data_IF_483618241707
#
_entry.id   IF_483618241707
#
_cell.length_a   1.000
_cell.length_b   1.000
_cell.length_c   1.000
_cell.angle_alpha   90.00
_cell.angle_beta   90.00
_cell.angle_gamma   90.00
#
_symmetry.space_group_name_H-M   'P 1'
#
loop_
_entity.id
_entity.type
_entity.pdbx_description
1 polymer ?
#
# COMPACT_ATOMS: atom_id res chain seq x y z
N UNK A 1 -8.82 6.56 6.60
CA UNK A 1 -9.66 5.25 7.10
C UNK A 1 -9.66 5.86 8.94
N UNK A 2 -8.81 6.36 9.67
CA UNK A 2 -9.07 6.35 10.81
C UNK A 2 -9.86 7.43 11.50
N UNK A 3 -10.96 8.48 10.77
CA UNK A 3 -12.43 8.92 11.04
C UNK A 3 -13.06 8.00 12.04
N UNK A 4 -13.48 8.68 13.03
CA UNK A 4 -13.89 8.00 13.92
C UNK A 4 -13.38 6.75 14.58
N UNK A 5 -12.19 6.58 14.20
CA UNK A 5 -11.53 5.28 14.91
C UNK A 5 -10.66 5.57 16.51
N UNK A 6 -11.17 4.84 17.36
CA UNK A 6 -10.78 5.08 18.47
C UNK A 6 -9.22 4.16 19.19
N UNK A 7 -8.36 4.94 19.19
CA UNK A 7 -6.90 4.34 18.56
C UNK A 7 -6.15 4.64 20.59
N UNK A 8 -6.05 3.64 21.28
CA UNK A 8 -5.24 3.52 22.63
C UNK A 8 -3.90 3.68 22.82
N UNK A 9 -3.21 4.54 22.63
CA UNK A 9 -1.37 4.66 22.75
C UNK A 9 -0.82 4.54 24.10
N UNK A 10 -0.23 3.56 23.58
CA UNK A 10 0.53 3.00 24.74
C UNK A 10 2.37 3.84 24.55
N UNK A 11 2.38 4.40 25.85
CA UNK A 11 3.91 5.75 25.74
C UNK A 11 4.78 5.08 26.21
N UNK A 12 5.80 4.64 25.93
CA UNK A 12 6.96 4.00 27.17
C UNK A 12 8.18 4.57 27.13
N UNK A 13 8.82 4.37 28.39
CA UNK A 13 10.26 5.13 28.43
C UNK A 13 11.63 5.02 27.36
N UNK A 14 11.85 6.62 26.54
CA UNK A 14 12.69 5.94 25.54
C UNK A 14 12.90 7.81 25.07
N UNK A 15 14.07 8.30 24.43
CA UNK A 15 13.97 9.42 24.18
C UNK A 15 13.35 9.56 22.63
N UNK A 16 12.99 9.24 22.02
CA UNK A 16 11.66 9.05 20.89
C UNK A 16 10.66 9.08 21.43
N UNK A 17 9.88 9.38 22.81
CA UNK A 17 8.71 9.91 23.39
C UNK A 17 8.18 11.30 22.50
N UNK A 18 8.84 12.47 22.53
CA UNK A 18 8.90 13.07 21.83
C UNK A 18 7.82 13.30 20.40
N UNK A 19 8.59 11.83 19.42
CA UNK A 19 7.45 12.02 18.09
C UNK A 19 6.84 11.41 18.62
N UNK A 20 6.07 10.51 19.79
CA UNK A 20 4.12 10.36 19.87
C UNK A 20 3.61 11.54 20.21
N UNK A 21 4.60 12.50 20.83
CA UNK A 21 3.54 14.12 20.86
C UNK A 21 2.95 14.09 19.77
N UNK A 22 3.87 14.21 18.24
CA UNK A 22 3.40 14.30 17.11
C UNK A 22 2.65 13.79 16.60
N UNK A 23 2.55 12.43 17.01
CA UNK A 23 1.97 11.09 16.08
C UNK A 23 0.35 11.11 16.67
N UNK A 24 0.32 11.55 18.07
CA UNK A 24 -1.28 11.85 18.45
C UNK A 24 -1.69 13.16 17.87
N UNK A 25 -1.29 14.36 17.44
CA UNK A 25 -1.43 15.52 16.87
C UNK A 25 -2.12 15.08 15.32
N UNK A 26 -0.89 14.25 14.74
CA UNK A 26 -1.60 13.69 13.19
C UNK A 26 -2.89 12.60 13.00
N UNK A 27 -3.09 11.99 14.35
CA UNK A 27 -4.08 10.67 14.17
C UNK A 27 -5.38 11.48 14.51
N UNK A 28 -5.58 12.59 15.32
CA UNK A 28 -6.34 13.45 15.45
C UNK A 28 -6.48 13.97 14.35
N UNK A 29 -5.61 14.40 13.59
CA UNK A 29 -5.99 15.57 12.52
C UNK A 29 -6.63 14.61 10.98
N UNK A 30 -6.53 13.41 11.24
CA UNK A 30 -7.40 12.55 10.75
C UNK A 30 -8.54 11.88 11.05
N UNK A 31 -8.91 12.41 12.05
CA UNK A 31 -10.51 12.12 12.80
C UNK A 31 -9.83 10.72 13.59
N UNK A 32 -8.94 10.68 14.05
CA UNK A 32 -9.02 9.51 14.83
C UNK A 32 -9.34 10.40 16.60
N UNK A 33 -9.94 9.26 17.41
CA UNK A 33 -10.25 9.63 18.86
C UNK A 33 -9.03 9.15 19.54
N UNK A 34 -7.84 9.73 20.14
CA UNK A 34 -7.13 9.22 21.19
C UNK A 34 -7.00 9.47 22.13
N UNK A 35 -6.88 8.13 23.13
CA UNK A 35 -6.49 8.18 24.55
C UNK A 35 -5.10 7.64 24.68
N UNK A 36 -4.20 8.13 25.61
CA UNK A 36 -2.74 7.81 25.76
C UNK A 36 -2.99 7.10 27.39
N UNK A 37 -1.90 6.52 26.98
CA UNK A 37 -1.42 5.77 28.62
C UNK A 37 0.20 5.50 28.62
N UNK A 38 0.51 6.12 29.63
CA UNK A 38 1.91 6.62 29.68
C UNK A 38 2.88 5.35 31.05
N UNK A 39 3.48 4.87 30.57
CA UNK A 39 4.74 4.14 31.66
C UNK A 39 5.19 5.60 32.37
N UNK A 40 5.32 5.15 34.23
CA UNK A 40 6.22 6.26 34.92
C UNK A 40 7.93 6.61 34.02
N UNK A 41 8.66 5.85 33.19
CA UNK A 41 9.55 5.96 32.52
C UNK A 41 9.17 7.38 31.81
N UNK A 42 8.09 6.85 30.80
CA UNK A 42 8.31 8.10 29.70
C UNK A 42 7.48 9.06 30.34
N UNK A 43 7.19 9.46 31.30
CA UNK A 43 6.95 10.70 31.84
C UNK A 43 8.18 11.38 32.14
N UNK A 44 9.13 11.10 32.50
CA UNK A 44 10.35 11.66 32.47
C UNK A 44 10.83 12.32 31.10
N UNK A 45 10.97 12.30 30.14
CA UNK A 45 10.71 12.75 29.18
C UNK A 45 9.52 13.89 28.47
N UNK A 46 8.74 13.62 28.46
CA UNK A 46 7.42 14.19 28.67
C UNK A 46 6.26 13.69 29.55
N UNK A 47 5.52 15.00 29.82
CA UNK A 47 4.92 14.88 31.25
C UNK A 47 3.75 14.59 30.31
N UNK A 48 2.66 14.15 30.89
CA UNK A 48 1.25 13.97 31.03
C UNK A 48 0.49 15.04 30.25
N UNK A 49 0.46 16.56 30.92
CA UNK A 49 -0.36 17.57 30.39
C UNK A 49 -0.40 17.85 28.96
N UNK A 50 1.39 17.35 28.51
CA UNK A 50 1.59 17.67 27.25
C UNK A 50 0.68 16.83 26.13
N UNK A 51 0.40 15.43 26.72
CA UNK A 51 -0.41 14.19 25.70
C UNK A 51 -1.86 14.92 26.20
N UNK A 52 -2.29 15.78 27.39
CA UNK A 52 -3.69 15.73 27.78
C UNK A 52 -4.16 17.02 27.06
N UNK A 53 -2.82 18.25 26.58
CA UNK A 53 -3.65 18.93 25.86
C UNK A 53 -3.65 18.80 23.90
N UNK A 54 -2.96 18.22 23.83
CA UNK A 54 -2.82 18.07 22.82
C UNK A 54 -4.14 16.82 22.27
N UNK A 55 -4.22 15.44 22.99
CA UNK A 55 -5.53 14.50 22.52
C UNK A 55 -6.79 15.10 23.21
N UNK A 56 -6.66 16.20 24.06
CA UNK A 56 -8.31 16.50 24.44
C UNK A 56 -8.42 15.61 25.43
N UNK A 57 -7.98 14.53 25.98
CA UNK A 57 -8.18 13.71 26.59
C UNK A 57 -7.59 13.54 27.74
N UNK A 58 -7.96 12.86 29.16
CA UNK A 58 -7.09 12.46 30.34
C UNK A 58 -6.21 11.51 30.00
N UNK A 59 -4.72 11.91 30.33
CA UNK A 59 -3.72 10.85 30.03
C UNK A 59 -3.80 9.82 31.51
N UNK A 60 -3.70 8.44 31.08
CA UNK A 60 -3.85 7.14 32.29
C UNK A 60 -2.48 7.29 32.71
N UNK A 61 -1.95 7.39 34.12
CA UNK A 61 -0.34 7.04 34.20
C UNK A 61 0.01 6.34 34.94
N UNK A 62 -1.24 5.96 36.25
CA UNK A 62 -1.55 4.58 37.29
C UNK A 62 -2.36 4.26 37.30
N UNK A 63 -2.79 3.21 37.68
CA UNK A 63 -3.71 2.00 37.99
C UNK A 63 -4.48 2.44 39.67
N UNK A 64 -3.53 3.57 40.40
CA UNK A 64 -4.07 3.69 41.21
C UNK A 64 -4.45 5.72 42.17
N UNK A 65 -4.89 5.69 40.88
CA UNK A 65 -5.05 6.81 40.73
C UNK A 65 -6.52 7.53 41.66
N UNK A 66 -6.69 7.94 42.93
CA UNK A 66 -7.33 8.58 43.51
C UNK A 66 -9.12 9.30 43.04
N UNK A 67 -8.71 9.70 41.51
CA UNK A 67 -9.87 10.62 41.03
C UNK A 67 -10.57 9.75 40.04
N UNK A 68 -10.89 8.20 40.01
CA UNK A 68 -11.28 7.84 39.22
C UNK A 68 -12.84 7.50 39.50
N UNK A 69 -13.56 7.75 38.71
CA UNK A 69 -15.12 7.02 38.73
C UNK A 69 -15.06 5.61 38.52
N UNK A 70 -15.85 4.93 39.54
CA UNK A 70 -15.71 3.47 39.26
C UNK A 70 -15.65 2.11 39.13
N UNK A 71 -15.28 2.99 37.18
CA UNK A 71 -14.61 1.68 36.28
C UNK A 71 -13.36 1.36 36.42
N UNK A 72 -12.80 0.23 36.13
CA UNK A 72 -11.16 -0.42 36.45
C UNK A 72 -10.99 0.51 35.34
N UNK A 73 -9.58 0.93 35.24
CA UNK A 73 -9.44 1.94 34.26
C UNK A 73 -8.64 1.08 33.09
N UNK A 74 -7.63 0.33 33.02
CA UNK A 74 -7.07 -0.74 32.00
C UNK A 74 -8.55 -1.39 31.64
N UNK A 75 -9.50 -2.06 32.27
CA UNK A 75 -10.73 -2.22 31.47
C UNK A 75 -11.01 -1.56 30.68
N UNK A 76 -12.07 -0.59 31.24
CA UNK A 76 -12.69 0.19 30.35
C UNK A 76 -11.73 0.98 28.83
N UNK A 77 -9.96 0.67 29.23
CA UNK A 77 -9.23 1.46 28.34
C UNK A 77 -9.57 0.45 26.59
N UNK A 78 -8.97 -1.20 27.66
CA UNK A 78 -8.85 -2.24 27.14
C UNK A 78 -10.27 -2.44 26.26
N UNK A 79 -11.57 -2.09 26.67
CA UNK A 79 -12.59 -2.55 25.48
C UNK A 79 -13.23 -0.94 25.09
N UNK A 80 -12.57 0.02 24.88
CA UNK A 80 -12.91 1.62 24.19
C UNK A 80 -12.48 1.46 23.07
N UNK A 81 -11.00 0.49 23.21
CA UNK A 81 -10.30 0.87 21.76
C UNK A 81 -10.43 -0.06 20.43
N UNK A 82 -10.43 0.73 19.39
CA UNK A 82 -10.69 -0.31 18.19
C UNK A 82 -9.32 -0.97 18.13
N UNK A 83 -8.04 0.01 18.38
CA UNK A 83 -6.68 -0.46 18.30
C UNK A 83 -6.01 0.01 19.54
N UNK A 84 -4.68 -0.81 19.68
CA UNK A 84 -3.67 -0.84 20.43
C UNK A 84 -2.41 -0.38 20.11
N UNK A 85 -2.15 1.51 19.89
CA UNK A 85 -0.54 1.18 19.28
C UNK A 85 0.51 1.73 20.80
N UNK A 86 1.68 1.03 20.40
CA UNK A 86 2.55 1.36 21.48
C UNK A 86 3.79 1.74 20.66
N UNK A 87 4.18 3.21 21.27
CA UNK A 87 4.99 4.14 19.93
C UNK A 87 5.40 4.94 21.19
N UNK A 88 6.45 5.38 21.34
CA UNK A 88 8.06 3.69 21.14
C UNK A 88 7.60 3.10 22.16
N UNK A 89 7.60 1.57 21.26
CA UNK A 89 7.45 0.13 21.99
C UNK A 89 9.43 -0.15 22.45
N UNK A 90 9.66 -0.09 23.65
CA UNK A 90 11.01 -0.41 24.29
C UNK A 90 11.33 -1.76 24.29
N UNK A 91 12.61 -2.30 24.55
CA UNK A 91 12.64 -3.88 24.88
C UNK A 91 12.08 -4.32 25.86
N UNK A 92 11.86 -3.39 26.70
CA UNK A 92 11.35 -3.75 28.12
C UNK A 92 9.73 -4.17 28.02
N UNK A 93 8.93 -3.30 27.25
CA UNK A 93 7.29 -3.57 27.07
C UNK A 93 7.26 -4.76 26.40
N UNK A 94 8.42 -4.86 25.29
CA UNK A 94 8.09 -5.97 24.42
C UNK A 94 8.46 -6.98 24.75
N UNK A 95 9.58 -7.46 25.99
CA UNK A 95 9.75 -8.49 26.90
C UNK A 95 8.42 -8.67 27.95
N UNK A 96 8.18 -7.67 28.26
CA UNK A 96 6.82 -7.35 29.02
C UNK A 96 5.66 -8.46 28.42
N UNK A 97 5.50 -7.45 27.26
CA UNK A 97 4.50 -7.93 26.98
C UNK A 97 3.99 -9.40 26.36
N UNK A 98 5.45 -10.12 25.61
CA UNK A 98 5.59 -11.72 25.65
C UNK A 98 5.64 -12.31 26.36
N UNK A 99 5.99 -12.00 27.85
CA UNK A 99 5.97 -12.91 28.83
C UNK A 99 4.64 -12.83 29.94
N UNK A 100 3.78 -12.31 29.44
CA UNK A 100 2.66 -11.80 29.89
C UNK A 100 2.53 -11.14 31.49
N UNK A 101 3.36 -10.19 31.75
CA UNK A 101 4.25 -9.33 32.73
C UNK A 101 3.50 -8.11 32.76
N UNK A 102 2.50 -7.84 33.59
CA UNK A 102 1.08 -7.00 33.92
C UNK A 102 1.48 -6.19 35.48
N UNK A 103 2.80 -5.50 35.41
CA UNK A 103 3.29 -4.43 36.74
C UNK A 103 2.69 -3.13 36.82
N UNK A 104 2.65 -2.76 35.27
CA UNK A 104 2.40 -1.33 35.39
C UNK A 104 0.82 -1.15 34.51
N UNK A 105 0.32 0.05 34.39
CA UNK A 105 -1.01 0.52 33.84
C UNK A 105 -1.04 0.26 32.69
N UNK A 106 -0.26 0.38 31.60
CA UNK A 106 0.34 -0.13 30.09
C UNK A 106 0.28 -1.82 30.30
N UNK A 107 0.84 -2.03 30.69
CA UNK A 107 1.31 -3.27 30.46
C UNK A 107 -0.15 -4.45 31.04
N UNK A 108 -0.79 -4.23 32.21
CA UNK A 108 -1.84 -4.95 32.36
C UNK A 108 -3.30 -4.23 31.35
N UNK A 109 -3.50 -3.55 30.55
CA UNK A 109 -4.53 -2.94 29.59
C UNK A 109 -3.79 -3.54 28.60
N UNK A 110 -2.46 -3.78 28.33
CA UNK A 110 -2.76 -4.44 27.05
C UNK A 110 -2.65 -6.02 27.29
N UNK A 111 -2.18 -7.04 28.65
CA UNK A 111 -2.48 -8.05 28.31
C UNK A 111 -4.18 -8.31 28.87
N UNK A 112 -4.85 -7.72 29.09
CA UNK A 112 -6.69 -7.33 28.62
C UNK A 112 -7.01 -6.96 27.39
N UNK A 113 -6.30 -6.46 26.43
CA UNK A 113 -6.95 -6.32 25.46
C UNK A 113 -7.63 -6.96 24.70
N UNK A 114 -8.54 -6.98 24.06
CA UNK A 114 -9.39 -6.95 22.81
C UNK A 114 -9.17 -6.97 21.43
N UNK A 115 -8.70 -5.61 21.57
CA UNK A 115 -8.64 -4.80 20.16
C UNK A 115 -7.25 -5.25 19.54
N UNK A 116 -6.99 -5.29 18.55
CA UNK A 116 -5.47 -5.71 18.13
C UNK A 116 -4.18 -4.73 18.48
N UNK A 117 -3.51 -4.98 18.44
CA UNK A 117 -1.93 -4.49 19.17
C UNK A 117 -1.28 -4.38 18.05
N UNK A 118 -0.56 -3.42 17.81
CA UNK A 118 0.40 -2.56 16.75
C UNK A 118 1.59 -1.98 18.22
N UNK A 119 2.86 -2.35 17.58
CA UNK A 119 3.99 -1.94 18.26
C UNK A 119 5.24 -1.21 17.61
N UNK A 120 5.67 -0.44 17.65
CA UNK A 120 6.27 0.23 16.52
C UNK A 120 7.97 0.42 18.00
N UNK A 121 8.43 -0.73 17.33
CA UNK A 121 10.08 -0.86 18.42
C UNK A 121 10.55 0.38 18.61
N UNK A 122 11.53 0.94 19.52
CA UNK A 122 12.36 1.89 19.01
C UNK A 122 13.40 1.83 20.24
N UNK A 123 14.85 1.52 20.09
CA UNK A 123 15.92 1.35 20.99
C UNK A 123 17.67 1.39 20.11
N UNK A 124 18.34 1.32 21.31
CA UNK A 124 19.62 1.09 20.53
C UNK A 124 19.80 -0.37 19.13
N UNK A 125 20.59 -0.05 18.66
CA UNK A 125 20.77 -0.94 17.40
C UNK A 125 21.53 -2.71 18.19
N UNK A 126 21.91 -2.44 19.31
CA UNK A 126 22.83 -3.84 19.76
C UNK A 126 21.36 -3.94 20.65
N UNK A 127 20.54 -3.27 21.29
CA UNK A 127 19.35 -4.11 21.86
C UNK A 127 18.24 -4.62 21.01
N UNK A 128 18.04 -3.75 19.39
CA UNK A 128 17.07 -4.06 18.75
C UNK A 128 18.00 -5.89 18.25
N UNK A 129 19.34 -5.66 17.47
CA UNK A 129 19.61 -6.90 17.50
C UNK A 129 19.75 -7.59 18.63
N UNK A 130 19.27 -7.71 19.58
CA UNK A 130 20.03 -8.94 20.46
C UNK A 130 19.09 -9.90 20.07
N UNK A 131 19.47 -11.38 20.07
CA UNK A 131 18.74 -12.51 19.79
C UNK A 131 17.23 -12.69 20.74
N UNK A 132 17.55 -12.23 22.38
CA UNK A 132 16.68 -11.98 23.19
C UNK A 132 15.07 -11.02 22.28
N UNK A 133 15.66 -9.99 22.41
CA UNK A 133 14.73 -9.07 21.70
C UNK A 133 14.12 -9.57 20.72
N UNK A 134 14.56 -10.37 19.56
CA UNK A 134 14.22 -11.08 18.39
C UNK A 134 13.32 -11.71 18.84
N UNK A 135 13.65 -13.02 19.51
CA UNK A 135 12.89 -13.92 20.07
C UNK A 135 11.30 -13.43 21.07
N UNK A 136 11.36 -12.37 21.84
CA UNK A 136 10.65 -12.15 22.22
C UNK A 136 9.63 -11.02 20.76
N UNK A 137 9.98 -10.28 20.28
CA UNK A 137 9.35 -9.82 18.75
C UNK A 137 8.59 -11.08 17.90
N UNK A 138 9.25 -12.18 17.33
CA UNK A 138 8.77 -13.19 17.34
C UNK A 138 7.82 -13.72 17.88
N UNK A 139 8.14 -13.77 19.09
CA UNK A 139 6.73 -14.71 20.05
C UNK A 139 5.52 -13.59 20.19
N UNK A 140 5.49 -12.25 19.82
CA UNK A 140 4.88 -11.24 20.15
C UNK A 140 3.96 -11.52 18.47
N UNK A 141 4.56 -11.60 17.20
CA UNK A 141 4.09 -11.81 16.17
C UNK A 141 2.89 -13.20 16.42
N UNK A 142 4.13 -14.13 16.86
CA UNK A 142 2.70 -15.54 16.67
C UNK A 142 1.78 -15.74 18.08
N UNK A 143 1.59 -14.40 18.44
CA UNK A 143 0.64 -14.26 18.92
C UNK A 143 -0.51 -13.18 18.39
N UNK A 144 -0.36 -12.80 17.39
CA UNK A 144 -1.17 -11.95 16.42
C UNK A 144 -0.55 -10.27 16.51
N UNK A 145 0.45 -10.40 17.77
CA UNK A 145 0.71 -8.53 17.92
C UNK A 145 1.29 -7.91 16.07
N UNK A 146 0.79 -7.21 15.70
CA UNK A 146 1.53 -6.36 14.77
C UNK A 146 2.78 -5.82 14.95
N UNK A 147 3.92 -6.02 13.73
CA UNK A 147 5.08 -5.29 14.71
C UNK A 147 5.47 -4.55 13.58
N UNK A 148 5.59 -3.07 13.69
CA UNK A 148 6.09 -2.04 12.56
C UNK A 148 7.72 -2.50 12.73
N UNK A 149 8.42 -2.63 11.54
CA UNK A 149 9.90 -3.00 11.45
C UNK A 149 10.30 -0.89 12.08
N UNK A 150 11.26 -1.09 12.64
CA UNK A 150 11.97 -0.04 13.08
C UNK A 150 13.20 0.69 11.75
N UNK A 151 12.92 2.12 11.67
CA UNK A 151 13.39 2.86 10.44
C UNK A 151 15.08 2.49 10.90
N UNK A 152 16.06 2.24 9.82
CA UNK A 152 17.41 2.36 10.40
C UNK A 152 17.61 3.87 10.00
N UNK A 153 18.87 4.29 10.68
CA UNK A 153 18.77 5.74 10.57
C UNK A 153 20.09 6.11 12.03
N UNK A 154 20.54 7.38 12.07
CA UNK A 154 21.46 8.18 12.68
C UNK A 154 20.65 7.74 14.29
N UNK A 155 20.85 7.50 15.32
CA UNK A 155 20.40 7.21 17.03
C UNK A 155 20.84 8.22 17.57
N UNK A 156 20.47 8.38 18.49
CA UNK A 156 20.79 9.72 19.52
C UNK A 156 21.97 9.39 20.72
N UNK A 157 22.02 8.08 20.26
CA UNK A 157 23.79 7.28 20.73
C UNK A 157 24.98 7.96 19.92
N UNK A 158 24.92 8.43 18.75
CA UNK A 158 25.76 8.92 17.63
C UNK A 158 26.07 7.29 16.54
N UNK A 159 25.45 6.41 17.05
CA UNK A 159 25.65 5.25 15.50
C UNK A 159 24.66 5.05 14.80
N UNK A 160 24.59 5.18 13.54
CA UNK A 160 23.83 4.55 12.64
C UNK A 160 23.57 2.85 12.66
N UNK A 161 21.96 2.74 12.73
CA UNK A 161 22.04 1.16 12.29
C UNK A 161 20.36 1.18 12.71
N UNK A 162 19.51 -0.75 12.77
CA UNK A 162 18.34 -0.18 13.11
C UNK A 162 18.37 -0.24 14.74
N UNK A 163 16.46 0.12 14.65
CA UNK A 163 15.91 0.38 16.14
C UNK A 163 15.36 2.36 16.00
N UNK A 164 15.48 2.95 15.15
CA UNK A 164 15.02 4.39 15.50
C UNK A 164 13.67 3.95 15.01
N UNK A 165 12.56 4.80 16.12
CA UNK A 165 11.24 4.69 15.94
C UNK A 165 11.23 5.75 14.47
N UNK A 166 10.13 5.03 13.61
CA UNK A 166 10.03 5.45 11.86
C UNK A 166 9.18 6.81 12.40
N UNK A 167 9.24 7.84 11.47
CA UNK A 167 8.67 9.12 11.65
C UNK A 167 6.79 9.13 11.73
N UNK A 168 6.68 10.25 12.64
CA UNK A 168 4.86 9.71 13.26
C UNK A 168 4.47 9.92 11.33
N UNK A 169 3.92 10.39 10.75
CA UNK A 169 3.60 10.61 9.02
C UNK A 169 3.78 9.10 9.03
N UNK A 170 4.78 8.02 8.77
CA UNK A 170 4.82 6.72 8.48
C UNK A 170 4.17 5.98 9.42
N UNK A 171 4.56 6.08 10.93
CA UNK A 171 3.77 4.96 11.59
C UNK A 171 1.76 5.79 11.46
N UNK A 172 1.55 6.75 11.07
CA UNK A 172 -0.03 7.11 10.78
C UNK A 172 -0.34 6.49 9.63
N UNK A 173 0.28 6.56 8.50
CA UNK A 173 0.36 5.53 6.89
C UNK A 173 -0.03 4.04 7.61
N UNK A 174 1.20 3.40 8.27
CA UNK A 174 1.14 2.45 8.68
C UNK A 174 -0.85 1.60 9.44
N UNK A 175 -0.70 2.53 10.35
CA UNK A 175 -2.28 2.64 11.48
C UNK A 175 -3.28 2.24 10.32
N UNK A 176 -3.14 3.60 8.94
CA UNK A 176 -4.37 3.81 8.31
C UNK A 176 -4.19 2.51 7.30
N UNK A 177 -3.52 1.97 6.66
CA UNK A 177 -3.24 0.72 6.20
C UNK A 177 -3.98 -0.46 6.74
N UNK A 178 -3.15 -0.98 8.12
CA UNK A 178 -3.90 -1.48 9.11
C UNK A 178 -5.31 -1.80 9.25
N UNK A 179 -5.92 -0.57 9.22
CA UNK A 179 -7.74 -0.40 9.22
C UNK A 179 -8.23 -1.00 7.88
N UNK A 180 -7.28 -0.57 7.05
CA UNK A 180 -8.00 -0.63 5.54
C UNK A 180 -7.91 -1.96 5.24
N UNK A 181 -7.08 -2.97 5.62
CA UNK A 181 -6.90 -4.16 5.82
C UNK A 181 -7.81 -5.13 6.21
N UNK A 182 -8.51 -4.67 7.38
CA UNK A 182 -9.35 -4.94 8.37
C UNK A 182 -10.81 -4.63 7.95
N UNK A 183 -11.01 -3.43 7.26
CA UNK A 183 -12.48 -2.88 7.26
C UNK A 183 -12.74 -2.16 5.72
N UNK A 184 -11.68 -2.39 5.31
CA UNK A 184 -11.58 -2.10 3.84
C UNK A 184 -12.83 -2.57 2.61
N UNK A 185 -13.64 -1.97 2.19
CA UNK A 185 -14.76 -2.43 1.31
C UNK A 185 -14.18 -4.08 0.17
N UNK A 186 -12.73 -3.81 -0.17
CA UNK A 186 -12.13 -4.83 -1.14
C UNK A 186 -11.76 -6.06 -0.16
N UNK A 187 -11.58 -6.18 1.08
CA UNK A 187 -11.05 -6.88 1.94
C UNK A 187 -11.70 -8.51 1.60
N UNK A 188 -11.03 -9.28 1.21
CA UNK A 188 -10.70 -10.66 0.42
C UNK A 188 -11.11 -10.77 -1.00
N UNK A 189 -10.84 -9.83 -1.49
CA UNK A 189 -10.49 -9.28 -3.11
C UNK A 189 -8.81 -9.54 -3.10
N UNK A 190 -9.16 -10.31 -4.84
CA UNK A 190 -7.56 -10.68 -5.32
C UNK A 190 -7.77 -9.91 -6.05
N UNK A 191 -6.65 -9.05 -6.26
CA UNK A 191 -6.58 -8.01 -7.49
C UNK A 191 -5.38 -8.30 -8.16
N UNK A 192 -5.41 -8.22 -9.81
CA UNK A 192 -4.08 -8.49 -10.21
C UNK A 192 -4.37 -7.01 -10.79
N UNK A 193 -3.02 -6.07 -10.87
CA UNK A 193 -3.01 -4.62 -11.61
C UNK A 193 -1.83 -4.94 -12.53
N UNK A 194 -1.48 -4.80 -14.11
CA UNK A 194 -0.58 -4.53 -14.73
C UNK A 194 -0.31 -2.87 -14.96
N UNK A 195 1.29 -2.29 -14.43
CA UNK A 195 1.51 -1.34 -14.80
C UNK A 195 3.28 -1.00 -15.47
N UNK A 196 3.50 0.50 -16.11
CA UNK A 196 4.27 0.79 -16.95
C UNK A 196 4.19 0.20 -18.54
N UNK A 197 5.44 0.35 -19.07
CA UNK A 197 5.21 -0.55 -20.53
C UNK A 197 6.31 -1.67 -20.29
N UNK A 198 6.45 -2.36 -21.54
CA UNK A 198 7.31 -3.44 -21.92
C UNK A 198 8.88 -2.88 -22.95
N UNK A 199 9.24 -3.64 -22.56
CA UNK A 199 11.03 -3.25 -23.33
C UNK A 199 10.93 -5.07 -24.04
N UNK A 200 11.23 -4.74 -25.50
CA UNK A 200 11.59 -5.42 -26.52
C UNK A 200 12.77 -5.38 -26.79
N UNK A 201 14.22 -6.25 -26.24
CA UNK A 201 15.54 -6.22 -26.79
C UNK A 201 15.62 -6.10 -28.01
N UNK A 202 16.44 -5.51 -28.45
CA UNK A 202 17.01 -5.65 -30.34
C UNK A 202 18.36 -5.90 -29.85
N UNK A 203 19.15 -5.60 -29.05
CA UNK A 203 19.94 -6.08 -28.42
C UNK A 203 20.76 -6.01 -26.66
N UNK A 204 21.66 -5.83 -25.92
CA UNK A 204 21.77 -5.92 -24.41
C UNK A 204 21.51 -4.47 -23.81
N UNK A 205 21.55 -3.52 -25.03
CA UNK A 205 21.55 -2.40 -25.20
C UNK A 205 20.81 -1.13 -25.66
N UNK A 206 19.70 -1.68 -26.62
CA UNK A 206 18.99 -1.10 -27.01
C UNK A 206 17.34 -2.03 -26.85
N UNK A 207 16.12 -1.23 -26.65
CA UNK A 207 14.73 -1.84 -27.29
C UNK A 207 13.74 -0.94 -27.84
N UNK A 208 12.61 -1.80 -28.26
CA UNK A 208 11.43 -0.90 -28.60
C UNK A 208 10.53 -1.05 -27.53
N UNK A 209 10.20 0.00 -27.04
CA UNK A 209 8.71 -0.43 -25.95
C UNK A 209 8.13 1.32 -26.17
N UNK A 210 6.89 1.25 -25.11
CA UNK A 210 5.94 2.73 -25.03
C UNK A 210 6.78 3.36 -23.92
N UNK A 211 6.05 4.28 -24.01
CA UNK A 211 6.54 5.87 -23.23
C UNK A 211 5.69 5.85 -22.10
N UNK A 212 5.32 4.74 -21.47
CA UNK A 212 4.69 4.65 -20.26
C UNK A 212 5.97 4.51 -18.59
N UNK A 213 5.22 5.41 -18.28
CA UNK A 213 5.65 6.04 -16.13
C UNK A 213 5.11 4.67 -15.51
N UNK A 214 4.16 4.41 -15.49
CA UNK A 214 3.39 3.07 -14.61
C UNK A 214 2.39 4.03 -13.61
N UNK A 215 2.40 5.25 -13.74
CA UNK A 215 1.71 5.96 -12.26
C UNK A 215 0.63 5.76 -12.29
N UNK A 216 -0.18 5.18 -13.64
CA UNK A 216 -1.94 4.96 -13.38
C UNK A 216 -2.11 3.64 -12.61
N UNK A 217 -1.41 2.42 -12.99
CA UNK A 217 -1.39 1.16 -12.30
C UNK A 217 -1.06 1.48 -11.13
N UNK A 218 0.49 2.08 -10.81
CA UNK A 218 0.74 2.38 -9.54
C UNK A 218 -0.22 2.47 -8.30
N UNK A 219 -1.04 3.41 -9.15
CA UNK A 219 -1.96 4.22 -8.29
C UNK A 219 -3.47 3.57 -7.77
N UNK A 220 -3.52 3.04 -8.81
CA UNK A 220 -4.52 1.68 -8.54
C UNK A 220 -4.35 0.60 -7.74
N UNK A 221 -2.71 -0.21 -7.62
CA UNK A 221 -2.78 -1.13 -6.73
C UNK A 221 -2.44 -0.36 -5.54
N UNK A 222 -1.87 0.67 -5.43
CA UNK A 222 -1.99 1.29 -3.61
C UNK A 222 -3.36 1.48 -3.70
N UNK A 223 -4.13 1.94 -4.36
CA UNK A 223 -6.24 2.55 -4.16
C UNK A 223 -6.71 1.41 -3.58
N UNK A 224 -5.92 0.11 -4.13
CA UNK A 224 -6.53 -1.17 -3.83
C UNK A 224 -6.34 -1.79 -2.72
N UNK A 225 -4.61 -1.53 -2.51
CA UNK A 225 -4.28 -2.29 -1.23
C UNK A 225 -4.76 -1.61 0.00
N UNK A 226 -4.99 0.19 -0.34
CA UNK A 226 -5.16 0.59 0.95
C UNK A 226 -6.75 0.43 0.86
N UNK A 227 -7.57 0.04 0.08
CA UNK A 227 -9.30 -0.66 0.44
C UNK A 227 -8.98 -1.98 0.90
N UNK A 228 -8.18 -2.51 1.34
CA UNK A 228 -7.67 -4.15 1.80
C UNK A 228 -7.86 -5.10 0.71
N UNK A 229 -7.73 -5.01 -0.27
CA UNK A 229 -7.49 -6.02 -1.27
C UNK A 229 -6.05 -6.52 -1.38
N UNK A 230 -5.95 -7.57 -1.58
CA UNK A 230 -4.46 -8.75 -2.00
C UNK A 230 -4.28 -8.14 -3.15
N UNK A 231 -3.04 -7.22 -3.45
CA UNK A 231 -2.89 -6.89 -4.75
C UNK A 231 -1.68 -7.38 -5.23
N UNK A 232 -1.86 -8.04 -6.74
CA UNK A 232 -0.43 -8.09 -7.58
C UNK A 232 -0.09 -7.07 -8.48
N UNK A 233 0.97 -6.92 -7.90
CA UNK A 233 1.21 -5.70 -9.23
C UNK A 233 2.01 -6.33 -10.40
N UNK A 234 1.62 -7.26 -11.50
CA UNK A 234 2.88 -7.29 -12.23
C UNK A 234 3.68 -5.99 -13.18
N UNK A 235 4.78 -5.51 -12.80
CA UNK A 235 5.06 -3.88 -13.69
C UNK A 235 6.12 -4.30 -14.81
N UNK A 236 6.38 -3.24 -15.64
CA UNK A 236 7.55 -3.70 -16.56
C UNK A 236 8.41 -2.45 -16.05
N UNK A 237 9.43 -2.06 -16.44
CA UNK A 237 10.52 -1.40 -16.03
C UNK A 237 9.78 0.04 -15.47
N UNK A 238 10.17 0.60 -14.35
CA UNK A 238 9.16 1.72 -14.09
C UNK A 238 10.75 2.46 -13.11
N UNK A 239 10.55 3.34 -12.40
CA UNK A 239 11.16 4.32 -11.41
C UNK A 239 10.67 4.42 -10.19
N UNK A 240 9.22 3.91 -10.59
CA UNK A 240 8.35 3.53 -8.95
C UNK A 240 8.77 2.83 -7.83
N UNK A 241 9.08 2.62 -6.90
CA UNK A 241 8.85 1.66 -5.74
C UNK A 241 7.42 1.37 -6.09
N UNK A 242 7.52 -0.06 -5.81
CA UNK A 242 6.34 -0.92 -5.25
C UNK A 242 5.44 -0.47 -4.06
N UNK A 243 4.76 -0.08 -3.88
CA UNK A 243 3.33 0.55 -2.86
C UNK A 243 3.85 -0.43 -1.54
N UNK A 244 3.47 0.17 -0.88
CA UNK A 244 3.62 -0.76 0.55
C UNK A 244 2.17 -1.74 0.46
N UNK A 245 2.20 -2.94 1.02
CA UNK A 245 1.03 -3.99 1.15
C UNK A 245 1.06 -4.53 0.03
N UNK A 246 1.48 -4.48 -1.24
CA UNK A 246 1.56 -4.61 -2.82
C UNK A 246 2.44 -5.83 -2.79
N UNK A 247 1.85 -6.74 -3.26
CA UNK A 247 3.50 -7.83 -4.03
C UNK A 247 3.26 -7.57 -5.46
N UNK A 248 4.71 -7.69 -5.67
CA UNK A 248 5.28 -6.80 -6.67
C UNK A 248 5.89 -7.92 -7.86
N UNK A 249 5.72 -8.47 -9.15
CA UNK A 249 6.26 -8.47 -10.01
C UNK A 249 6.65 -7.83 -10.95
N UNK A 250 8.62 -8.08 -11.35
CA UNK A 250 8.71 -6.92 -11.86
C UNK A 250 9.21 -7.97 -13.13
N UNK A 251 9.06 -7.37 -14.90
CA UNK A 251 8.96 -8.26 -16.13
C UNK A 251 9.55 -7.39 -16.45
N UNK A 252 10.05 -7.51 -17.74
CA UNK A 252 10.92 -6.64 -19.06
C UNK A 252 9.91 -7.07 -20.22
N UNK A 253 9.86 -7.95 -21.02
CA UNK A 253 8.72 -8.19 -21.85
C UNK A 253 7.63 -8.20 -21.46
N UNK A 254 6.92 -8.69 -22.62
CA UNK A 254 5.50 -8.51 -23.33
C UNK A 254 4.91 -9.93 -22.70
N UNK A 255 6.07 -11.30 -23.51
CA UNK A 255 5.73 -12.50 -23.20
C UNK A 255 6.01 -12.94 -21.55
N UNK A 256 7.21 -12.32 -20.70
CA UNK A 256 7.08 -12.40 -19.31
C UNK A 256 5.87 -11.75 -18.76
N UNK A 257 5.47 -10.64 -18.92
CA UNK A 257 4.25 -10.24 -18.28
C UNK A 257 2.72 -10.92 -18.71
N UNK A 258 2.93 -11.61 -19.70
CA UNK A 258 1.34 -12.27 -20.42
C UNK A 258 1.79 -13.55 -19.44
N UNK A 259 3.05 -14.59 -19.01
CA UNK A 259 3.46 -15.37 -18.22
C UNK A 259 3.03 -15.20 -16.83
N UNK A 260 3.29 -13.83 -16.50
CA UNK A 260 3.19 -13.87 -15.22
C UNK A 260 1.12 -13.54 -14.72
N UNK A 261 1.28 -12.63 -15.49
CA UNK A 261 -0.42 -13.07 -15.66
C UNK A 261 -1.09 -14.22 -15.52
N UNK A 262 -1.02 -14.94 -16.56
CA UNK A 262 -1.43 -15.84 -16.70
C UNK A 262 -1.57 -17.16 -15.70
N UNK A 263 -0.18 -17.20 -14.97
CA UNK A 263 0.56 -17.63 -13.96
C UNK A 263 -0.61 -17.71 -12.51
N UNK A 264 -1.29 -16.23 -12.24
CA UNK A 264 -2.10 -15.57 -11.22
C UNK A 264 -3.32 -16.25 -11.45
N UNK A 265 -4.18 -15.67 -12.87
CA UNK A 265 -5.41 -15.08 -13.58
C UNK A 265 -6.53 -16.02 -12.79
N UNK A 266 -6.46 -16.98 -12.48
CA UNK A 266 -7.34 -17.96 -12.11
C UNK A 266 -7.85 -17.79 -10.42
N UNK A 267 -7.22 -17.06 -9.91
CA UNK A 267 -7.17 -16.95 -8.27
C UNK A 267 -7.68 -15.66 -8.27
N UNK A 268 -7.59 -15.04 -9.45
CA UNK A 268 -8.06 -13.40 -9.28
C UNK A 268 -9.52 -13.20 -9.37
N UNK A 269 -9.63 -12.32 -8.62
CA UNK A 269 -11.29 -11.68 -8.44
C UNK A 269 -11.43 -10.85 -9.60
N UNK A 270 -10.45 -9.21 -9.98
CA UNK A 270 -10.51 -8.49 -10.49
C UNK A 270 -8.92 -8.51 -11.50
N UNK A 271 -9.55 -8.26 -12.47
CA UNK A 271 -8.08 -7.90 -13.24
C UNK A 271 -7.94 -6.30 -13.73
N UNK A 272 -6.88 -5.65 -13.34
CA UNK A 272 -6.78 -4.07 -14.46
C UNK A 272 -5.73 -4.60 -15.62
N UNK A 273 -5.94 -4.27 -16.74
CA UNK A 273 -4.58 -4.12 -17.22
C UNK A 273 -4.59 -2.31 -17.80
N UNK A 274 -3.57 -2.13 -16.98
CA UNK A 274 -2.85 -0.57 -17.16
C UNK A 274 -1.66 -0.63 -17.67
N UNK A 275 -0.90 -1.66 -18.31
CA UNK A 275 0.12 -1.34 -18.96
C UNK A 275 -0.13 -1.05 -19.84
N UNK A 276 1.48 -0.28 -20.41
CA UNK A 276 1.27 -0.35 -22.44
C UNK A 276 2.28 -0.95 -22.36
N UNK A 277 1.50 -2.28 -23.29
CA UNK A 277 2.67 -3.60 -23.86
C UNK A 277 2.95 -2.98 -25.14
N UNK A 278 3.71 -3.13 -25.37
CA UNK A 278 4.65 -3.21 -27.07
C UNK A 278 3.54 -4.38 -27.95
N UNK A 279 3.09 -3.55 -29.33
CA UNK A 279 2.24 -4.98 -30.35
C UNK A 279 3.66 -5.58 -30.76
N UNK A 280 4.46 -5.07 -31.07
CA UNK A 280 5.85 -5.88 -31.88
C UNK A 280 6.74 -6.06 -31.01
N UNK A 281 7.94 -6.78 -31.52
CA UNK A 281 8.98 -7.11 -31.13
C UNK A 281 9.97 -7.56 -32.16
N UNK A 282 10.95 -7.07 -32.08
CA UNK A 282 12.02 -7.86 -32.71
C UNK A 282 12.10 -9.23 -33.06
N UNK A 283 12.16 -9.87 -34.03
CA UNK A 283 12.01 -11.26 -34.02
C UNK A 283 13.50 -11.93 -33.92
N UNK A 284 14.57 -11.30 -33.93
CA UNK A 284 15.61 -11.64 -33.60
C UNK A 284 16.49 -10.77 -32.82
N UNK A 285 17.05 -11.15 -31.35
CA UNK A 285 17.49 -10.59 -30.54
C UNK A 285 19.20 -10.44 -30.83
N UNK A 286 19.95 -9.75 -31.28
CA UNK A 286 21.55 -9.93 -31.20
C UNK A 286 22.51 -10.11 -29.65
N UNK A 287 22.62 -10.96 -29.70
CA UNK A 287 23.47 -11.25 -28.36
C UNK A 287 24.99 -10.59 -27.77
N UNK A 288 25.16 -9.59 -29.25
CA UNK A 288 26.07 -8.95 -28.59
C UNK A 288 25.46 -7.32 -28.95
N UNK A 289 25.56 -6.05 -29.19
CA UNK A 289 25.58 -4.84 -28.93
C UNK A 289 26.17 -4.63 -30.66
N UNK A 290 25.12 -4.19 -31.50
CA UNK A 290 25.14 -4.39 -32.59
C UNK A 290 26.07 -3.38 -33.17
N UNK A 291 27.29 -3.17 -34.11
CA UNK A 291 28.15 -2.46 -34.36
C UNK A 291 27.88 -1.26 -35.18
N UNK A 292 27.82 0.21 -35.58
CA UNK A 292 27.97 0.74 -36.56
C UNK A 292 28.65 0.21 -37.49
N UNK A 293 28.03 0.15 -38.71
CA UNK A 293 28.93 -0.60 -40.24
C UNK A 293 28.77 0.76 -41.18
N UNK A 294 30.13 1.33 -41.80
CA UNK A 294 30.09 2.48 -42.36
C UNK A 294 28.94 3.00 -43.14
N UNK A 295 27.67 2.71 -43.98
CA UNK A 295 26.73 3.92 -44.05
C UNK A 295 25.76 3.20 -44.24
N UNK A 296 25.01 2.03 -43.65
CA UNK A 296 24.16 1.19 -43.81
C UNK A 296 22.75 1.79 -43.04
N UNK A 297 21.72 1.86 -42.72
CA UNK A 297 20.83 2.01 -42.30
C UNK A 297 20.36 0.11 -41.35
N UNK A 298 20.25 0.38 -40.14
CA UNK A 298 19.44 -0.70 -39.07
C UNK A 298 18.38 -1.21 -39.45
N UNK A 299 18.08 -2.23 -40.54
CA UNK A 299 17.02 -2.55 -40.43
C UNK A 299 15.99 -3.79 -39.52
N UNK A 300 15.62 -3.81 -38.44
CA UNK A 300 14.70 -4.50 -37.85
C UNK A 300 13.48 -4.93 -38.18
N UNK A 301 13.33 -6.12 -38.46
CA UNK A 301 12.22 -7.69 -38.36
C UNK A 301 11.54 -7.23 -37.50
N UNK A 302 10.22 -7.04 -37.35
CA UNK A 302 9.75 -7.43 -36.07
C UNK A 302 8.18 -8.08 -36.52
N UNK A 303 8.12 -9.08 -35.00
CA UNK A 303 6.93 -9.98 -35.06
C UNK A 303 5.91 -9.63 -34.01
N UNK A 304 4.54 -9.76 -34.30
CA UNK A 304 3.71 -9.35 -33.41
C UNK A 304 3.90 -10.09 -32.03
N UNK A 305 3.41 -8.97 -31.15
CA UNK A 305 3.18 -9.84 -29.33
C UNK A 305 2.25 -10.43 -29.33
N UNK A 306 2.01 -11.11 -28.42
CA UNK A 306 0.27 -11.95 -27.99
C UNK A 306 -0.23 -10.47 -27.04
N UNK A 307 -1.17 -10.51 -27.56
CA UNK A 307 -2.88 -9.69 -26.93
C UNK A 307 -3.17 -10.13 -25.16
N UNK A 308 -2.21 -9.78 -24.67
CA UNK A 308 -2.19 -10.31 -23.13
C UNK A 308 -3.82 -10.03 -22.73
N UNK A 309 -4.90 -8.87 -22.81
CA UNK A 309 -6.04 -8.61 -22.67
C UNK A 309 -7.11 -9.22 -23.32
N UNK A 310 -6.69 -10.19 -24.55
CA UNK A 310 -7.47 -11.49 -25.19
C UNK A 310 -7.04 -12.19 -24.73
N UNK A 311 -6.14 -12.89 -24.44
CA UNK A 311 -5.72 -13.78 -23.68
C UNK A 311 -6.34 -14.30 -22.42
N UNK A 312 -6.16 -13.06 -21.76
CA UNK A 312 -7.60 -12.98 -20.36
C UNK A 312 -9.07 -13.37 -20.75
N UNK A 313 -9.29 -12.39 -21.67
CA UNK A 313 -10.56 -12.17 -22.01
C UNK A 313 -11.33 -13.62 -22.19
N UNK A 314 -10.58 -14.26 -23.18
CA UNK A 314 -10.64 -15.91 -23.62
C UNK A 314 -10.73 -16.95 -22.71
N UNK A 315 -9.99 -16.75 -21.50
CA UNK A 315 -10.45 -17.47 -20.15
C UNK A 315 -10.88 -16.86 -19.09
N UNK A 316 -11.37 -15.91 -19.54
CA UNK A 316 -12.28 -15.43 -18.19
C UNK A 316 -13.58 -16.01 -17.68
N UNK A 317 -13.64 -16.35 -16.54
CA UNK A 317 -14.55 -16.53 -15.74
C UNK A 317 -15.46 -16.39 -14.77
N UNK A 318 -15.46 -15.61 -13.55
CA UNK A 318 -15.79 -14.94 -12.47
C UNK A 318 -15.02 -13.83 -12.71
N UNK A 319 -14.16 -13.12 -12.89
CA UNK A 319 -13.00 -12.33 -13.03
C UNK A 319 -13.77 -10.68 -13.53
N UNK A 320 -13.75 -9.89 -12.87
CA UNK A 320 -14.38 -8.24 -13.14
C UNK A 320 -12.66 -7.78 -14.09
N UNK A 321 -12.73 -7.73 -15.56
CA UNK A 321 -12.06 -7.30 -16.37
C UNK A 321 -11.99 -6.39 -17.13
N UNK A 322 -10.62 -5.41 -16.66
CA UNK A 322 -10.56 -3.92 -17.04
C UNK A 322 -9.63 -3.76 -18.33
N UNK A 323 -9.84 -3.21 -18.99
CA UNK A 323 -8.67 -2.86 -20.06
C UNK A 323 -8.35 -1.47 -20.29
N UNK A 324 -7.15 -0.69 -20.69
CA UNK A 324 -7.15 0.69 -20.77
C UNK A 324 -6.89 0.52 -22.19
N UNK A 325 -7.10 1.53 -22.64
CA UNK A 325 -7.07 2.25 -23.93
C UNK A 325 -6.42 3.85 -24.26
N UNK A 326 -4.80 3.89 -24.50
CA UNK A 326 -4.94 5.24 -25.22
C UNK A 326 -4.61 5.26 -26.37
N UNK A 327 -5.53 6.17 -27.10
CA UNK A 327 -6.27 6.60 -28.17
C UNK A 327 -6.18 7.90 -28.65
N UNK A 328 -5.80 8.15 -29.75
CA UNK A 328 -5.54 9.62 -30.43
C UNK A 328 -6.22 9.94 -31.46
N UNK A 329 -7.05 8.94 -32.10
CA UNK A 329 -8.03 9.05 -32.74
C UNK A 329 -9.55 8.01 -32.06
N UNK A 330 -10.69 8.56 -32.67
CA UNK A 330 -11.84 7.58 -32.72
C UNK A 330 -11.87 6.75 -31.49
N UNK A 331 -11.38 7.40 -30.44
CA UNK A 331 -11.11 6.70 -28.71
C UNK A 331 -12.49 6.12 -29.03
N UNK A 332 -13.82 6.63 -28.58
CA UNK A 332 -14.99 5.64 -28.03
C UNK A 332 -15.19 4.48 -29.18
N UNK A 333 -15.14 4.41 -30.74
CA UNK A 333 -15.48 3.27 -31.38
C UNK A 333 -14.66 2.60 -31.52
N UNK A 334 -13.16 2.86 -31.05
CA UNK A 334 -12.00 1.97 -30.93
C UNK A 334 -12.43 1.16 -29.82
N UNK A 335 -12.59 1.47 -28.52
CA UNK A 335 -12.68 1.34 -27.14
C UNK A 335 -14.02 0.36 -27.50
N UNK A 336 -15.01 0.31 -27.73
CA UNK A 336 -16.05 -0.33 -28.15
C UNK A 336 -15.89 -1.62 -28.99
N UNK A 337 -15.31 -1.48 -29.98
CA UNK A 337 -14.55 -3.14 -30.46
C UNK A 337 -13.55 -3.72 -29.62
N UNK A 338 -12.71 -2.79 -28.93
CA UNK A 338 -11.82 -3.95 -28.18
C UNK A 338 -12.71 -4.78 -26.87
N UNK A 339 -13.85 -3.91 -26.38
CA UNK A 339 -14.82 -4.57 -25.15
C UNK A 339 -15.67 -5.90 -25.53
N UNK A 340 -16.08 -5.79 -26.87
CA UNK A 340 -16.68 -7.20 -27.42
C UNK A 340 -15.55 -8.19 -27.82
N UNK A 341 -14.37 -7.71 -28.81
CA UNK A 341 -13.68 -8.60 -29.25
C UNK A 341 -12.56 -9.47 -28.09
N UNK A 342 -12.30 -8.42 -26.63
CA UNK A 342 -11.71 -8.99 -25.23
C UNK A 342 -12.57 -9.18 -24.35
N UNK A 343 -14.03 -9.82 -24.64
CA UNK A 343 -14.37 -9.70 -23.71
C UNK A 343 -14.55 -9.55 -21.99
N UNK A 344 -14.41 -7.35 -22.09
CA UNK A 344 -14.01 -6.84 -21.41
C UNK A 344 -15.66 -6.43 -20.27
N UNK A 345 -15.47 -6.03 -18.99
CA UNK A 345 -16.43 -5.66 -18.45
C UNK A 345 -16.53 -4.32 -18.38
N UNK A 346 -15.16 -3.61 -18.54
CA UNK A 346 -15.16 -2.43 -18.88
C UNK A 346 -13.54 -1.69 -19.60
N UNK A 347 -13.84 -0.45 -20.35
CA UNK A 347 -12.82 0.17 -20.81
C UNK A 347 -12.23 1.55 -20.40
N UNK A 348 -11.25 1.54 -19.57
CA UNK A 348 -10.97 2.77 -19.43
C UNK A 348 -10.21 3.64 -21.10
N UNK A 349 -10.94 4.76 -21.95
CA UNK A 349 -10.22 5.24 -22.76
C UNK A 349 -9.67 6.39 -21.84
N UNK A 350 -8.19 6.83 -22.16
CA UNK A 350 -7.38 7.67 -21.66
C UNK A 350 -7.39 8.76 -23.42
N UNK A 351 -7.16 10.07 -23.41
CA UNK A 351 -7.04 10.77 -24.84
C UNK A 351 -5.67 11.18 -24.42
N UNK A 352 -4.68 10.61 -24.79
CA UNK A 352 -3.10 10.95 -24.12
C UNK A 352 -2.66 12.33 -25.37
N UNK A 353 -3.15 13.05 -26.16
CA UNK A 353 -2.89 14.17 -26.52
C UNK A 353 -3.68 15.35 -26.05
N UNK A 354 -4.52 15.21 -25.06
CA UNK A 354 -5.34 16.48 -24.58
C UNK A 354 -4.03 16.97 -23.14
N UNK A 355 -4.32 18.31 -22.89
CA UNK A 355 -3.35 19.26 -22.16
C UNK A 355 -3.45 18.12 -20.72
N UNK A 356 -2.76 17.59 -19.77
CA UNK A 356 -2.72 17.08 -18.29
C UNK A 356 -2.98 15.80 -18.11
N UNK A 357 -3.37 14.99 -19.52
CA UNK A 357 -4.02 13.33 -19.49
C UNK A 357 -2.54 12.40 -20.26
N UNK A 358 -1.08 13.31 -20.18
CA UNK A 358 -0.15 12.38 -20.53
C UNK A 358 0.31 11.26 -19.83
N UNK A 359 1.15 10.16 -20.09
CA UNK A 359 1.73 9.17 -19.40
C UNK A 359 2.87 9.81 -18.32
N UNK A 360 2.76 10.74 -18.09
CA UNK A 360 4.01 11.58 -17.21
C UNK A 360 3.57 12.38 -16.35
N UNK A 361 1.66 12.76 -16.66
CA UNK A 361 1.39 13.56 -15.99
C UNK A 361 1.01 13.24 -14.60
N UNK A 362 0.61 13.89 -13.40
CA UNK A 362 0.28 13.61 -12.45
C UNK A 362 -1.09 13.15 -12.29
N UNK A 363 -2.17 14.05 -13.24
CA UNK A 363 -3.45 13.62 -13.71
C UNK A 363 -3.80 12.97 -14.67
N UNK A 364 -4.98 12.92 -14.66
CA UNK A 364 -5.45 11.72 -15.86
C UNK A 364 -7.09 12.63 -16.47
N UNK A 365 -7.51 12.59 -18.00
CA UNK A 365 -8.45 12.83 -18.31
C UNK A 365 -9.09 11.33 -18.99
N UNK A 366 -10.35 10.77 -18.17
CA UNK A 366 -10.47 10.01 -19.05
C UNK A 366 -11.88 9.31 -19.01
N UNK A 367 -12.64 8.37 -19.53
CA UNK A 367 -13.96 8.06 -20.12
C UNK A 367 -14.07 6.57 -19.57
N UNK A 368 -14.80 5.68 -18.69
CA UNK A 368 -15.24 4.43 -18.84
C UNK A 368 -16.27 4.46 -20.23
N UNK A 369 -15.96 3.16 -20.36
CA UNK A 369 -17.56 2.23 -21.26
C UNK A 369 -17.30 1.20 -21.28
N UNK A 370 -18.03 1.02 -21.02
CA UNK A 370 -19.38 -0.57 -20.69
C UNK A 370 -20.18 -1.19 -21.55
N UNK A 371 -19.98 -2.62 -21.68
CA UNK A 371 -20.94 -3.13 -22.21
C UNK A 371 -21.82 -2.97 -22.82
N UNK A 372 -23.03 -2.77 -22.24
CA UNK A 372 -24.14 -1.63 -22.35
C UNK A 372 -24.17 -0.59 -23.21
N UNK A 373 -23.15 -0.24 -23.38
CA UNK A 373 -22.73 1.23 -24.74
C UNK A 373 -22.67 2.63 -23.80
N UNK A 374 -23.22 2.68 -22.40
CA UNK A 374 -22.99 3.74 -21.00
C UNK A 374 -21.28 4.16 -21.62
N UNK A 375 -21.53 5.39 -21.03
CA UNK A 375 -20.08 5.98 -21.05
C UNK A 375 -20.19 6.88 -19.65
N UNK A 376 -19.50 7.04 -18.88
CA UNK A 376 -19.27 7.69 -17.79
C UNK A 376 -17.61 8.58 -18.26
N UNK A 377 -17.84 9.90 -18.03
CA UNK A 377 -16.98 10.92 -18.37
C UNK A 377 -15.69 11.51 -17.33
N UNK A 378 -15.09 11.47 -17.01
CA UNK A 378 -13.85 11.88 -15.74
C UNK A 378 -13.17 13.45 -15.96
N UNK A 379 -13.84 14.17 -15.80
CA UNK A 379 -13.02 15.33 -15.79
C UNK A 379 -11.45 15.32 -15.20
N UNK A 380 -10.77 16.37 -15.39
CA UNK A 380 -9.38 16.46 -15.09
C UNK A 380 -9.20 16.12 -13.61
N UNK A 381 -8.31 15.13 -13.43
CA UNK A 381 -8.39 15.27 -11.22
C UNK A 381 -7.04 13.86 -11.68
N UNK A 382 -6.55 14.23 -10.21
CA UNK A 382 -5.15 13.09 -10.04
C UNK A 382 -5.34 11.68 -10.43
N UNK A 383 -4.55 11.44 -11.02
CA UNK A 383 -4.26 9.66 -11.05
C UNK A 383 -5.29 8.64 -9.76
N UNK A 384 -4.24 9.47 -8.67
CA UNK A 384 -5.49 8.44 -7.55
C UNK A 384 -7.10 8.46 -7.01
N UNK A 385 -7.24 10.04 -7.34
CA UNK A 385 -8.57 10.04 -7.50
C UNK A 385 -9.41 9.46 -8.61
N UNK A 386 -8.89 9.76 -10.01
CA UNK A 386 -9.36 8.28 -10.94
C UNK A 386 -9.38 6.92 -10.27
N UNK A 387 -8.04 6.45 -9.97
CA UNK A 387 -7.87 4.70 -9.44
C UNK A 387 -9.27 4.89 -8.36
N UNK A 388 -9.65 5.69 -7.50
CA UNK A 388 -10.68 5.57 -6.53
C UNK A 388 -11.77 5.00 -6.95
N UNK A 389 -12.04 6.04 -7.97
CA UNK A 389 -13.48 6.23 -8.56
C UNK A 389 -13.74 4.86 -9.58
N UNK A 390 -12.23 4.38 -10.27
CA UNK A 390 -12.12 3.23 -10.69
C UNK A 390 -12.37 1.87 -10.35
N UNK A 391 -12.13 1.77 -9.14
CA UNK A 391 -12.18 0.91 -7.89
C UNK A 391 -13.63 0.73 -7.52
N UNK A 392 -14.45 1.91 -7.11
CA UNK A 392 -15.66 2.09 -7.03
C UNK A 392 -16.80 1.27 -8.05
N UNK A 393 -16.24 1.86 -9.49
CA UNK A 393 -17.16 1.17 -10.94
C UNK A 393 -16.97 -0.14 -10.71
N UNK A 394 -15.76 -0.71 -10.46
CA UNK A 394 -14.76 -2.30 -10.53
C UNK A 394 -15.95 -3.11 -9.27
N UNK A 395 -16.09 -2.32 -7.74
CA UNK A 395 -17.42 -3.11 -6.91
C UNK A 395 -19.13 -3.00 -7.08
N UNK A 396 -19.37 -1.95 -8.36
CA UNK A 396 -20.40 -1.81 -9.06
C UNK A 396 -20.70 -3.02 -9.49
N UNK A 397 -19.67 -3.15 -10.55
CA UNK A 397 -19.34 -4.22 -11.84
C UNK A 397 -19.27 -5.75 -11.02
N UNK A 398 -18.94 -6.00 -10.15
CA UNK A 398 -18.60 -7.20 -9.29
C UNK A 398 -19.89 -7.50 -8.49
N UNK A 399 -20.51 -6.62 -7.28
CA UNK A 399 -22.24 -6.91 -6.74
C UNK A 399 -22.96 -7.26 -7.67
N UNK A 400 -23.11 -7.10 -9.24
CA UNK A 400 -23.85 -7.32 -10.23
C UNK A 400 -23.55 -8.53 -10.95
N UNK A 401 -22.69 -9.45 -10.66
CA UNK A 401 -22.17 -10.56 -11.12
C UNK A 401 -22.60 -11.95 -10.31
#
# INVERSE_FOLDING_TARGET
MLNGKKIALGVTGGIAVYKAVDLVSRLRKQGAEVRVVMTEHAQQFVTPLTFKEISGNKVAVSMWDSNQEFNVEHISLANWADAFVVAPATANILAKMANGIADDLLSTTLLAAQAPIIVCPAMNTGMYQNPITQENIEKLQKHGVTVMPPAVGYLACGVTGSGRLPEPQQIVEFIDAFFAKKDGDMVGLKVLVTAAGTREPIDPVRFVGNRSSGKMGYAIAQAAAQRGADVLLVTGPSALEIPPNVNGVKVETTNEMLEACMAAYGDMDVVIKAAAVADYRPRDVADQKIKKKTDDALTVVMDKNPDILKELGARKAHQVLVGFAAETQNLLENAREKIVKKNLDMIVANDVTAAGAGFNADTNIVKFLFPSGEVRSLEQMAKTQVANILLDTVMELKANK
#
